data_IF_272703145725
#
_entry.id   IF_272703145725
#
_cell.length_a   1.000
_cell.length_b   1.000
_cell.length_c   1.000
_cell.angle_alpha   90.00
_cell.angle_beta   90.00
_cell.angle_gamma   90.00
#
_symmetry.space_group_name_H-M   'P 1'
#
loop_
_entity.id
_entity.type
_entity.pdbx_description
1 polymer ?
#
# COMPACT_ATOMS: atom_id res chain seq x y z
N UNK A 1 -27.36 0.66 -1.66
CA UNK A 1 -26.03 1.61 -2.01
C UNK A 1 -25.02 0.34 -1.62
N UNK A 2 -24.57 -0.67 -2.92
CA UNK A 2 -23.61 -1.44 -2.52
C UNK A 2 -21.79 -0.61 -2.07
N UNK A 3 -21.67 -1.12 -0.69
CA UNK A 3 -20.52 -0.37 -0.40
C UNK A 3 -18.96 -0.73 -1.08
N UNK A 4 -18.94 -1.84 -1.89
CA UNK A 4 -18.28 -2.06 -3.19
C UNK A 4 -18.63 -2.26 -4.43
N UNK A 5 -17.68 -1.68 -5.06
CA UNK A 5 -18.20 -0.81 -6.29
C UNK A 5 -17.03 -2.00 -7.37
N UNK A 6 -17.46 -2.92 -8.30
CA UNK A 6 -16.15 -3.66 -8.75
C UNK A 6 -16.53 -3.60 -10.16
N UNK A 7 -15.46 -2.94 -11.12
CA UNK A 7 -15.51 -2.83 -12.40
C UNK A 7 -14.48 -3.60 -13.04
N UNK A 8 -14.42 -4.12 -14.26
CA UNK A 8 -13.38 -4.82 -15.22
C UNK A 8 -13.43 -4.10 -16.48
N UNK A 9 -11.88 -3.31 -16.78
CA UNK A 9 -11.52 -3.45 -18.20
C UNK A 9 -10.18 -4.21 -18.61
N UNK A 10 -10.94 -5.03 -19.24
CA UNK A 10 -9.78 -6.27 -20.23
C UNK A 10 -9.06 -6.93 -18.59
N UNK A 11 -7.68 -7.31 -18.63
CA UNK A 11 -7.08 -7.95 -17.73
C UNK A 11 -7.54 -7.43 -15.72
N UNK A 12 -7.67 -5.67 -16.22
CA UNK A 12 -7.95 -4.99 -14.82
C UNK A 12 -9.34 -5.23 -14.47
N UNK A 13 -9.43 -5.69 -13.00
CA UNK A 13 -10.45 -5.65 -12.40
C UNK A 13 -10.28 -3.99 -11.48
N UNK A 14 -11.05 -3.66 -11.33
CA UNK A 14 -11.04 -2.38 -10.69
C UNK A 14 -12.04 -2.32 -9.52
N UNK A 15 -11.64 -2.76 -8.33
CA UNK A 15 -12.58 -2.90 -6.94
C UNK A 15 -11.92 -1.63 -6.05
N UNK A 16 -13.89 -0.84 -5.90
CA UNK A 16 -13.41 0.49 -5.16
C UNK A 16 -14.50 0.19 -4.41
N UNK A 17 -13.89 0.69 -2.78
CA UNK A 17 -14.51 0.96 -1.13
C UNK A 17 -15.31 2.26 -1.49
N UNK A 18 -16.92 1.65 -1.89
CA UNK A 18 -17.75 2.80 -1.80
C UNK A 18 -18.38 3.29 -0.65
N UNK A 19 -17.98 3.99 0.81
CA UNK A 19 -18.12 4.16 2.00
C UNK A 19 -17.83 5.24 2.23
N UNK A 20 -17.69 6.60 1.53
CA UNK A 20 -17.21 7.61 2.06
C UNK A 20 -17.72 8.27 3.33
N UNK A 21 -18.52 7.91 4.16
CA UNK A 21 -18.62 8.23 5.49
C UNK A 21 -18.08 7.67 6.72
N UNK A 22 -17.35 6.94 6.20
CA UNK A 22 -16.44 5.73 6.61
C UNK A 22 -14.79 6.09 6.19
N UNK A 23 -14.56 7.00 5.34
CA UNK A 23 -13.25 7.12 4.87
C UNK A 23 -13.33 5.83 4.26
N UNK A 24 -14.10 5.48 3.60
CA UNK A 24 -13.67 3.56 3.13
C UNK A 24 -13.21 2.75 3.64
N UNK A 25 -13.54 2.56 5.48
CA UNK A 25 -13.00 2.01 6.36
C UNK A 25 -13.71 0.14 6.11
N UNK A 26 -13.14 -0.67 5.47
CA UNK A 26 -13.38 -2.09 5.69
C UNK A 26 -14.27 -2.99 6.29
N UNK A 27 -15.11 -3.30 6.06
CA UNK A 27 -15.72 -4.51 7.07
C UNK A 27 -15.58 -5.90 6.82
N UNK A 28 -16.05 -6.97 8.15
CA UNK A 28 -15.97 -8.13 7.90
C UNK A 28 -16.43 -8.62 6.60
N UNK A 29 -18.13 -8.25 6.41
CA UNK A 29 -18.40 -8.45 5.42
C UNK A 29 -18.32 -8.13 3.76
N UNK A 30 -17.73 -6.86 4.04
CA UNK A 30 -16.81 -6.41 2.46
C UNK A 30 -15.72 -7.59 2.54
N UNK A 31 -14.67 -7.96 3.16
CA UNK A 31 -13.79 -9.03 3.52
C UNK A 31 -14.37 -10.24 2.50
N UNK A 32 -15.57 -10.87 2.80
CA UNK A 32 -16.01 -11.56 2.13
C UNK A 32 -16.76 -11.85 0.56
N UNK A 33 -16.62 -10.38 0.12
CA UNK A 33 -18.00 -10.06 -0.55
C UNK A 33 -16.45 -9.89 -2.25
N UNK A 34 -14.98 -9.22 -1.38
CA UNK A 34 -14.06 -9.67 -2.04
C UNK A 34 -13.25 -10.79 -2.12
N UNK A 35 -13.38 -11.96 -1.00
CA UNK A 35 -13.17 -12.91 -1.26
C UNK A 35 -13.42 -13.67 -2.42
N UNK A 36 -15.01 -13.52 -2.44
CA UNK A 36 -15.73 -14.30 -3.25
C UNK A 36 -15.55 -13.18 -4.57
N UNK A 37 -15.03 -12.68 -5.37
CA UNK A 37 -15.27 -12.21 -6.43
C UNK A 37 -14.30 -13.46 -7.43
N UNK A 38 -14.94 -13.68 -8.88
CA UNK A 38 -14.71 -14.33 -9.46
C UNK A 38 -13.62 -14.52 -10.29
N UNK A 39 -12.72 -13.70 -9.74
CA UNK A 39 -11.26 -14.41 -10.36
C UNK A 39 -10.38 -15.53 -9.09
N UNK A 40 -11.03 -14.65 -7.93
CA UNK A 40 -10.05 -15.48 -6.60
C UNK A 40 -10.63 -16.87 -6.63
N UNK A 41 -11.72 -17.27 -7.63
CA UNK A 41 -12.50 -18.46 -7.58
C UNK A 41 -11.68 -19.26 -8.67
N UNK A 42 -11.42 -18.49 -9.75
CA UNK A 42 -10.84 -19.01 -11.27
C UNK A 42 -9.35 -19.73 -10.84
N UNK A 43 -8.76 -18.65 -9.95
CA UNK A 43 -7.29 -19.09 -9.67
C UNK A 43 -7.48 -20.33 -8.60
N UNK A 44 -8.48 -20.36 -7.45
CA UNK A 44 -8.37 -21.20 -6.43
C UNK A 44 -8.93 -22.72 -6.95
N UNK A 45 -9.48 -22.81 -7.97
CA UNK A 45 -10.18 -23.82 -9.27
C UNK A 45 -8.49 -24.48 -9.87
N UNK A 46 -7.55 -23.81 -9.87
CA UNK A 46 -5.84 -24.26 -10.50
C UNK A 46 -5.23 -24.94 -9.44
N UNK A 47 -4.59 -26.02 -9.64
CA UNK A 47 -3.11 -25.93 -8.88
C UNK A 47 -2.50 -25.46 -8.21
N UNK A 48 -2.44 -25.85 -7.02
CA UNK A 48 -1.74 -24.08 -5.99
C UNK A 48 -0.52 -24.37 -6.48
N UNK A 49 0.44 -25.58 -6.55
CA UNK A 49 2.07 -25.72 -7.01
C UNK A 49 2.29 -25.25 -8.11
N UNK A 50 1.26 -25.35 -9.27
CA UNK A 50 1.28 -24.93 -10.93
C UNK A 50 1.43 -22.97 -10.48
N UNK A 51 0.17 -22.57 -9.53
CA UNK A 51 0.00 -21.31 -9.47
C UNK A 51 1.64 -20.37 -8.55
N UNK A 52 1.83 -21.07 -7.52
CA UNK A 52 2.86 -20.71 -7.05
C UNK A 52 4.05 -20.70 -7.50
N UNK A 53 4.50 -21.89 -8.66
CA UNK A 53 5.88 -21.95 -9.80
C UNK A 53 5.94 -20.69 -10.41
N UNK A 54 4.42 -20.54 -11.42
CA UNK A 54 3.81 -19.48 -12.41
C UNK A 54 4.41 -18.20 -11.62
N UNK A 55 3.66 -17.95 -10.73
CA UNK A 55 4.11 -16.67 -9.69
C UNK A 55 5.48 -16.45 -8.92
N UNK A 56 5.93 -17.32 -8.86
CA UNK A 56 7.70 -17.18 -8.71
C UNK A 56 8.16 -16.77 -9.84
N UNK A 57 8.26 -17.72 -11.16
CA UNK A 57 8.76 -16.96 -12.46
C UNK A 57 8.38 -15.63 -12.90
N UNK A 58 7.32 -15.83 -13.07
CA UNK A 58 6.83 -14.55 -13.37
C UNK A 58 7.64 -12.79 -12.26
N UNK A 59 7.66 -12.79 -10.97
CA UNK A 59 8.22 -12.16 -10.46
C UNK A 59 9.49 -12.50 -9.84
N UNK A 60 9.99 -13.05 -10.15
CA UNK A 60 11.53 -13.97 -9.77
C UNK A 60 12.90 -12.44 -10.31
N UNK A 61 12.56 -12.12 -11.86
CA UNK A 61 13.17 -11.10 -12.75
C UNK A 61 13.39 -9.52 -11.65
N UNK A 62 12.07 -9.02 -11.22
CA UNK A 62 11.85 -8.08 -10.80
C UNK A 62 12.04 -7.84 -9.71
N UNK A 63 11.90 -9.01 -8.59
CA UNK A 63 11.59 -9.07 -7.22
C UNK A 63 12.53 -8.32 -6.60
N UNK A 64 14.20 -8.54 -7.14
CA UNK A 64 15.40 -8.65 -6.74
C UNK A 64 15.13 -7.01 -6.75
N UNK A 65 15.13 -6.39 -7.56
CA UNK A 65 15.26 -4.76 -8.06
C UNK A 65 14.32 -4.20 -7.01
N UNK A 66 13.10 -4.54 -7.05
CA UNK A 66 11.88 -4.36 -5.95
C UNK A 66 12.38 -4.12 -4.46
N UNK A 67 12.97 -5.47 -4.58
CA UNK A 67 13.72 -5.20 -2.91
C UNK A 67 14.77 -4.64 -2.35
N UNK A 68 15.53 -4.45 -3.42
CA UNK A 68 17.16 -3.39 -3.32
C UNK A 68 16.36 -2.21 -3.40
N UNK A 69 15.49 -1.47 -3.95
CA UNK A 69 14.76 0.24 -4.01
C UNK A 69 14.59 0.15 -2.76
N UNK A 70 13.61 -0.87 -2.34
CA UNK A 70 12.55 -1.22 -1.13
C UNK A 70 13.33 -0.90 0.03
N UNK A 71 14.95 -1.28 0.62
CA UNK A 71 15.70 -1.37 0.92
C UNK A 71 16.25 0.23 1.51
N UNK A 72 16.81 0.51 -0.29
CA UNK A 72 17.26 2.20 -0.36
C UNK A 72 16.28 2.98 0.03
N UNK A 73 14.79 2.85 0.10
CA UNK A 73 13.88 3.36 0.40
C UNK A 73 13.51 3.65 1.75
N UNK A 74 13.69 2.75 2.49
CA UNK A 74 13.73 2.25 4.25
C UNK A 74 14.71 3.06 4.36
N UNK A 75 16.05 2.76 4.12
CA UNK A 75 17.52 3.44 4.63
C UNK A 75 17.02 5.15 4.77
N UNK A 76 16.48 5.57 3.88
CA UNK A 76 16.24 7.28 3.66
C UNK A 76 14.74 7.48 4.64
N UNK A 77 14.09 6.68 4.81
CA UNK A 77 12.86 6.92 5.32
C UNK A 77 12.91 6.46 6.87
N UNK A 78 13.96 5.97 7.12
CA UNK A 78 14.07 5.43 8.05
C UNK A 78 15.11 6.87 9.13
N UNK A 79 16.39 7.33 8.45
CA UNK A 79 17.08 8.78 8.40
C UNK A 79 16.07 9.87 8.66
N UNK A 80 15.09 10.20 7.74
CA UNK A 80 14.50 10.89 7.67
C UNK A 80 13.17 11.56 8.77
N UNK A 81 12.55 9.75 9.08
CA UNK A 81 11.57 10.06 10.02
C UNK A 81 12.05 10.03 11.38
N UNK A 82 13.55 10.23 11.50
CA UNK A 82 13.95 10.19 13.52
C UNK A 82 14.59 11.96 12.87
N UNK A 83 13.89 12.86 12.16
CA UNK A 83 14.84 14.20 11.91
C UNK A 83 13.75 15.22 12.64
N UNK A 84 14.47 15.80 12.38
CA UNK A 84 13.76 17.47 13.30
C UNK A 84 12.22 18.30 12.52
N UNK A 85 12.00 17.85 11.26
CA UNK A 85 11.11 17.43 10.19
C UNK A 85 10.44 16.96 10.80
N UNK A 86 10.70 15.64 10.80
CA UNK A 86 9.59 14.73 10.68
C UNK A 86 8.86 14.44 12.60
N UNK A 87 9.44 15.03 13.16
CA UNK A 87 9.06 15.38 14.81
C UNK A 87 8.20 16.71 14.90
N UNK A 88 8.43 17.93 13.99
CA UNK A 88 7.72 18.89 13.48
C UNK A 88 6.04 18.48 12.88
N UNK A 89 6.55 17.63 12.13
CA UNK A 89 5.40 17.12 11.43
C UNK A 89 4.08 16.30 12.04
N UNK A 90 4.52 15.27 12.63
CA UNK A 90 4.16 14.72 13.47
C UNK A 90 3.29 15.36 14.50
N UNK A 91 3.81 16.29 15.21
CA UNK A 91 3.33 17.33 16.31
C UNK A 91 2.48 18.28 15.89
N UNK A 92 2.46 18.85 14.73
CA UNK A 92 1.67 19.62 13.92
C UNK A 92 0.23 18.75 13.54
N UNK A 93 0.10 17.67 12.78
CA UNK A 93 -0.53 16.24 12.46
C UNK A 93 -1.53 16.49 13.65
N UNK A 94 -0.85 16.33 15.07
CA UNK A 94 -1.53 16.17 16.23
C UNK A 94 -2.29 17.07 16.54
N UNK A 95 -1.64 18.29 16.73
CA UNK A 95 -2.40 19.63 17.07
C UNK A 95 -2.98 20.23 16.05
N UNK A 96 -3.19 19.19 14.82
CA UNK A 96 -4.14 20.16 13.60
C UNK A 96 -3.45 21.39 13.18
N UNK A 97 -2.61 21.81 13.41
CA UNK A 97 -1.86 22.74 12.48
C UNK A 97 -1.48 22.80 11.42
N UNK A 98 -0.79 23.81 10.84
CA UNK A 98 -0.25 24.00 10.17
C UNK A 98 1.57 23.49 10.72
N UNK A 99 2.48 22.67 9.78
CA UNK A 99 3.79 22.44 10.15
C UNK A 99 4.87 23.80 9.62
N UNK A 100 6.01 24.45 10.69
CA UNK A 100 6.40 25.19 10.09
C UNK A 100 7.95 25.09 10.16
N UNK A 101 8.52 24.55 9.15
CA UNK A 101 9.56 23.73 8.61
C UNK A 101 11.24 25.38 8.56
N UNK A 102 10.34 26.67 9.06
CA UNK A 102 11.32 27.65 8.53
C UNK A 102 12.70 27.58 9.25
N UNK A 103 13.04 27.12 10.13
CA UNK A 103 13.98 27.27 11.74
C UNK A 103 14.79 25.75 11.76
N UNK A 104 14.18 24.58 11.04
CA UNK A 104 14.72 23.18 11.66
C UNK A 104 16.23 23.20 11.29
N UNK A 105 17.12 22.61 12.29
CA UNK A 105 18.68 22.22 12.03
C UNK A 105 18.77 21.15 11.06
N UNK A 106 19.55 21.86 9.59
CA UNK A 106 19.26 21.03 8.23
C UNK A 106 19.81 19.80 8.38
N UNK A 107 19.13 18.53 7.79
CA UNK A 107 19.06 16.88 8.09
C UNK A 107 20.42 17.06 7.57
N UNK A 108 21.57 16.33 8.66
CA UNK A 108 22.76 15.78 8.16
C UNK A 108 22.83 14.66 7.23
N UNK A 109 23.25 14.68 5.75
CA UNK A 109 23.21 13.90 4.56
C UNK A 109 23.48 12.42 5.36
N UNK A 110 22.78 11.63 5.15
CA UNK A 110 23.75 10.35 4.95
C UNK A 110 24.71 10.17 3.95
N UNK A 111 26.01 10.48 4.17
CA UNK A 111 26.80 9.64 3.05
C UNK A 111 26.61 8.38 2.65
#
# INVERSE_FOLDING_TARGET
>A
MSDIITERSGSILRVELNRPAQKNAMTAGMYTSLAGSTTAQKLAAKPAGALRASKRLLKQTSIGQLREAAKFESREFSARVHSAEATEAFTAFREKRAPNFTNLPKPRAAE
#
